data_IF_751463710690
#
_entry.id   IF_751463710690
#
_cell.length_a   1.000
_cell.length_b   1.000
_cell.length_c   1.000
_cell.angle_alpha   90.00
_cell.angle_beta   90.00
_cell.angle_gamma   90.00
#
_symmetry.space_group_name_H-M   'P 1'
#
loop_
_entity.id
_entity.type
_entity.pdbx_description
1 polymer ?
#
# COMPACT_ATOMS: atom_id res chain seq x y z
N UNK A 1 37.79 -48.49 -66.63
CA UNK A 1 37.43 -47.34 -66.11
C UNK A 1 36.22 -46.99 -64.69
N UNK A 2 36.51 -47.58 -63.75
CA UNK A 2 36.00 -46.90 -62.80
C UNK A 2 35.73 -45.82 -62.25
N UNK A 3 34.71 -44.89 -62.08
CA UNK A 3 35.27 -43.45 -61.22
C UNK A 3 33.94 -44.01 -59.85
N UNK A 4 35.09 -43.86 -58.87
CA UNK A 4 34.50 -43.97 -57.80
C UNK A 4 33.54 -42.33 -57.39
N UNK A 5 32.14 -42.97 -56.34
CA UNK A 5 30.93 -41.43 -56.08
C UNK A 5 31.39 -41.05 -55.34
N UNK A 6 32.06 -39.71 -55.25
CA UNK A 6 32.25 -38.69 -54.17
C UNK A 6 31.28 -39.04 -52.94
N UNK A 7 32.30 -39.14 -51.86
CA UNK A 7 32.14 -38.77 -50.40
C UNK A 7 31.41 -37.27 -49.65
N UNK A 8 29.91 -37.29 -49.66
CA UNK A 8 29.13 -35.86 -49.56
C UNK A 8 28.89 -36.09 -48.40
N UNK A 9 30.33 -34.65 -48.07
CA UNK A 9 29.88 -34.33 -46.44
C UNK A 9 28.92 -34.03 -46.00
N UNK A 10 28.34 -34.16 -44.76
CA UNK A 10 27.00 -34.09 -44.13
C UNK A 10 26.96 -32.84 -43.63
N UNK A 11 26.52 -31.65 -43.86
CA UNK A 11 26.35 -30.01 -43.71
C UNK A 11 26.56 -29.89 -41.76
N UNK A 12 27.31 -29.33 -40.91
CA UNK A 12 26.95 -29.27 -40.39
C UNK A 12 26.28 -28.48 -39.35
N UNK A 13 24.93 -28.92 -38.85
CA UNK A 13 23.79 -28.46 -38.37
C UNK A 13 24.02 -27.15 -37.25
N UNK A 14 23.27 -25.77 -38.28
CA UNK A 14 23.68 -24.78 -37.70
C UNK A 14 22.85 -24.81 -35.74
N UNK A 15 23.76 -24.28 -34.91
CA UNK A 15 22.50 -24.24 -34.26
C UNK A 15 22.13 -23.43 -33.77
N UNK A 16 20.62 -24.12 -33.23
CA UNK A 16 19.21 -23.31 -33.32
C UNK A 16 20.07 -22.31 -32.31
N UNK A 17 19.02 -20.35 -32.50
CA UNK A 17 19.31 -19.26 -32.08
C UNK A 17 18.33 -20.07 -30.80
N UNK A 18 19.09 -19.48 -29.48
CA UNK A 18 19.10 -19.14 -28.14
C UNK A 18 17.80 -18.72 -27.66
N UNK A 19 16.72 -19.50 -26.92
CA UNK A 19 15.66 -18.94 -27.05
C UNK A 19 16.14 -17.71 -25.83
N UNK A 20 15.36 -16.68 -25.77
CA UNK A 20 15.14 -15.13 -25.22
C UNK A 20 14.77 -15.77 -23.64
N UNK A 21 15.70 -15.29 -23.02
CA UNK A 21 15.72 -15.55 -21.25
C UNK A 21 14.18 -14.91 -20.92
N UNK A 22 13.23 -15.74 -20.62
CA UNK A 22 11.73 -14.84 -19.91
C UNK A 22 12.00 -14.42 -18.85
N UNK A 23 13.31 -15.08 -17.67
CA UNK A 23 13.25 -14.30 -16.83
C UNK A 23 13.60 -12.57 -17.11
N UNK A 24 14.15 -12.24 -17.37
CA UNK A 24 14.55 -11.05 -18.36
C UNK A 24 13.32 -9.78 -18.48
N UNK A 25 12.79 -10.50 -19.46
CA UNK A 25 11.49 -9.78 -19.88
C UNK A 25 10.34 -9.05 -17.83
N UNK A 26 10.42 -10.94 -17.71
CA UNK A 26 9.63 -10.39 -16.20
C UNK A 26 10.11 -9.15 -15.29
N UNK A 27 11.54 -9.33 -15.43
CA UNK A 27 11.95 -8.30 -14.16
C UNK A 27 11.94 -6.95 -14.83
N UNK A 28 11.61 -6.69 -16.35
CA UNK A 28 11.64 -5.45 -16.60
C UNK A 28 10.66 -4.81 -16.46
N UNK A 29 9.65 -6.04 -17.26
CA UNK A 29 8.40 -5.13 -16.86
C UNK A 29 7.42 -5.10 -15.56
N UNK A 30 7.96 -5.66 -14.59
CA UNK A 30 7.92 -5.55 -13.41
C UNK A 30 8.36 -3.79 -12.48
N UNK A 31 9.91 -3.76 -13.08
CA UNK A 31 10.18 -2.33 -12.70
C UNK A 31 9.58 -1.24 -13.22
N UNK A 32 9.17 -1.23 -14.53
CA UNK A 32 8.67 -0.13 -15.33
C UNK A 32 6.87 0.01 -14.22
N UNK A 33 6.31 -0.99 -13.98
CA UNK A 33 4.96 -0.84 -13.53
C UNK A 33 5.24 0.04 -12.11
N UNK A 34 6.24 -0.27 -11.38
CA UNK A 34 6.53 0.01 -10.09
C UNK A 34 7.21 1.63 -10.09
N UNK A 35 8.09 1.89 -11.07
CA UNK A 35 8.19 3.14 -11.51
C UNK A 35 7.18 3.90 -12.32
N UNK A 36 6.40 3.38 -12.41
CA UNK A 36 5.17 4.35 -13.00
C UNK A 36 4.26 4.49 -12.11
N UNK A 37 3.87 3.56 -11.40
CA UNK A 37 2.57 3.41 -10.19
C UNK A 37 3.78 4.76 -9.35
N UNK A 38 4.74 4.85 -8.81
CA UNK A 38 5.47 5.75 -8.44
C UNK A 38 5.36 7.27 -8.66
N UNK A 39 5.71 7.16 -10.42
CA UNK A 39 5.78 8.68 -11.11
C UNK A 39 4.10 9.28 -11.02
N UNK A 40 3.40 7.95 -10.81
CA UNK A 40 1.45 8.55 -10.78
C UNK A 40 1.48 9.01 -9.76
N UNK A 41 2.10 8.58 -8.41
CA UNK A 41 1.74 9.24 -7.42
C UNK A 41 2.41 10.62 -7.09
N UNK A 42 3.39 10.83 -7.74
CA UNK A 42 4.19 11.82 -7.32
C UNK A 42 3.53 12.81 -8.30
N UNK A 43 2.91 12.86 -9.44
CA UNK A 43 2.19 13.61 -10.16
C UNK A 43 1.10 13.97 -9.50
N UNK A 44 0.31 13.25 -8.59
CA UNK A 44 -1.29 13.10 -8.02
C UNK A 44 -0.37 14.35 -6.86
N UNK A 45 0.39 13.65 -6.29
CA UNK A 45 0.95 14.93 -5.15
C UNK A 45 1.23 16.52 -5.01
N UNK A 46 2.02 15.98 -6.56
CA UNK A 46 2.47 17.82 -7.20
C UNK A 46 1.11 18.32 -7.84
N UNK A 47 0.30 18.03 -8.38
CA UNK A 47 -0.83 18.14 -8.48
C UNK A 47 -1.66 18.76 -7.51
N UNK A 48 -1.62 18.19 -6.10
CA UNK A 48 -2.45 18.18 -4.81
C UNK A 48 -1.98 19.88 -4.18
N UNK A 49 -0.27 20.26 -4.57
CA UNK A 49 0.33 21.16 -4.36
C UNK A 49 -0.03 22.21 -5.04
N UNK A 50 -0.21 21.69 -6.69
CA UNK A 50 -0.20 23.12 -6.96
C UNK A 50 -1.89 23.54 -6.80
N UNK A 51 -2.86 22.82 -6.38
CA UNK A 51 -4.39 23.28 -5.96
C UNK A 51 -4.32 23.56 -4.65
N UNK A 52 -3.55 23.36 -3.70
CA UNK A 52 -3.43 23.93 -2.83
C UNK A 52 -2.67 25.25 -2.93
N UNK A 53 -1.76 25.70 -3.61
CA UNK A 53 -1.57 26.73 -3.81
C UNK A 53 -2.41 27.85 -4.71
N UNK A 54 -3.22 27.04 -5.40
CA UNK A 54 -4.57 27.99 -6.12
C UNK A 54 -5.52 28.19 -5.82
N UNK A 55 -5.98 27.49 -4.47
CA UNK A 55 -7.06 27.59 -3.75
C UNK A 55 -7.54 28.64 -3.52
N UNK A 56 -8.52 29.35 -3.53
CA UNK A 56 -8.85 30.70 -2.81
C UNK A 56 -9.18 30.38 -1.22
N UNK A 57 -8.00 31.12 -0.57
CA UNK A 57 -7.96 31.18 0.93
C UNK A 57 -8.31 32.45 1.71
N UNK A 58 -8.97 31.93 2.67
CA UNK A 58 -9.93 32.74 3.49
C UNK A 58 -8.92 33.55 4.69
N UNK A 59 -8.31 34.26 4.50
CA UNK A 59 -7.45 35.23 5.69
C UNK A 59 -8.44 34.86 6.89
N UNK A 60 -7.39 34.17 7.84
CA UNK A 60 -7.84 34.07 9.32
C UNK A 60 -6.68 35.28 9.56
N UNK A 61 -7.22 36.00 10.61
CA UNK A 61 -6.82 37.09 11.54
C UNK A 61 -5.96 36.55 12.91
N UNK A 62 -4.56 36.70 12.54
CA UNK A 62 -4.01 35.71 13.63
C UNK A 62 -4.25 36.24 14.97
N UNK A 63 -5.01 35.54 15.70
CA UNK A 63 -5.17 35.96 17.25
C UNK A 63 -3.88 35.80 17.96
N UNK A 64 -3.44 36.51 18.26
CA UNK A 64 -2.30 36.19 19.27
C UNK A 64 -2.82 35.47 20.84
N UNK A 65 -2.34 34.84 21.22
CA UNK A 65 -2.64 33.85 22.12
C UNK A 65 -2.70 34.12 23.65
N UNK A 66 -4.10 34.49 24.30
CA UNK A 66 -4.31 34.86 25.56
C UNK A 66 -3.45 34.17 26.59
N UNK A 67 -2.52 35.47 27.38
CA UNK A 67 -2.32 35.03 28.36
C UNK A 67 -2.47 33.46 29.16
N UNK A 68 -2.08 32.24 29.15
CA UNK A 68 -2.35 30.80 30.05
C UNK A 68 -3.10 30.00 29.10
N UNK A 69 -3.54 30.15 28.09
CA UNK A 69 -4.37 29.31 27.38
C UNK A 69 -3.37 27.61 26.78
N UNK A 70 -4.00 26.55 27.03
CA UNK A 70 -3.40 25.66 26.58
C UNK A 70 -3.11 25.09 25.23
N UNK A 71 -1.78 25.50 24.77
CA UNK A 71 -1.61 24.94 23.92
C UNK A 71 -2.00 23.75 22.73
N UNK A 72 -2.38 23.20 23.99
CA UNK A 72 -3.26 21.62 23.20
C UNK A 72 -4.53 21.74 23.24
N UNK A 73 -5.11 22.85 23.49
CA UNK A 73 -6.53 23.38 23.36
C UNK A 73 -6.43 23.70 21.96
N UNK A 74 -5.78 24.59 21.50
CA UNK A 74 -5.64 25.67 20.30
C UNK A 74 -5.29 24.63 19.35
N UNK A 75 -4.68 23.68 19.38
CA UNK A 75 -3.86 22.40 18.34
C UNK A 75 -4.79 21.35 18.35
N UNK A 76 -5.42 21.33 19.04
CA UNK A 76 -6.96 20.23 19.15
C UNK A 76 -7.51 20.06 17.81
N UNK A 77 -7.87 21.00 16.93
CA UNK A 77 -8.48 20.87 15.67
C UNK A 77 -7.47 19.93 14.82
N UNK A 78 -6.22 20.57 14.68
CA UNK A 78 -4.76 19.99 14.24
C UNK A 78 -5.06 18.29 14.21
N UNK A 79 -4.76 17.89 15.99
CA UNK A 79 -4.67 16.91 16.23
C UNK A 79 -6.20 16.02 16.25
N UNK A 80 -6.94 16.11 15.91
CA UNK A 80 -8.43 15.19 15.72
C UNK A 80 -8.29 15.32 14.07
N UNK A 81 -7.86 16.50 13.10
CA UNK A 81 -7.75 16.17 11.98
C UNK A 81 -6.73 14.77 11.27
N UNK A 82 -5.65 15.06 12.06
CA UNK A 82 -4.81 14.28 11.84
C UNK A 82 -5.06 12.96 12.63
N UNK A 83 -5.55 12.71 13.46
CA UNK A 83 -6.07 11.07 13.92
C UNK A 83 -7.52 10.48 13.32
N UNK A 84 -8.14 11.64 12.56
CA UNK A 84 -9.11 11.00 11.68
C UNK A 84 -8.76 10.19 9.98
N UNK A 85 -7.79 10.91 9.43
CA UNK A 85 -7.01 11.01 8.25
C UNK A 85 -6.41 9.21 8.85
N UNK A 86 -5.52 9.44 9.74
CA UNK A 86 -4.81 7.82 10.12
C UNK A 86 -5.79 7.14 10.33
N UNK A 87 -7.33 7.09 10.67
CA UNK A 87 -7.36 5.86 11.30
C UNK A 87 -8.84 6.08 9.88
N UNK A 88 -8.46 7.02 8.67
CA UNK A 88 -9.96 6.63 7.46
C UNK A 88 -8.99 5.46 6.34
N UNK A 89 -6.95 6.06 6.51
CA UNK A 89 -6.29 5.43 5.85
C UNK A 89 -6.33 3.61 6.43
N UNK A 90 -6.07 3.82 7.24
CA UNK A 90 -6.02 2.47 8.16
C UNK A 90 -7.22 1.77 7.76
N UNK A 91 -8.63 2.19 7.89
CA UNK A 91 -9.97 1.63 7.46
C UNK A 91 -10.05 1.47 6.20
N UNK A 92 -9.72 2.11 5.05
CA UNK A 92 -9.14 1.96 3.81
C UNK A 92 -8.20 0.49 3.40
N UNK A 93 -6.89 0.66 4.31
CA UNK A 93 -6.27 -0.47 4.12
C UNK A 93 -6.91 -2.05 4.23
N UNK A 94 -7.59 -1.60 5.23
CA UNK A 94 -8.76 -2.99 5.93
C UNK A 94 -9.46 -3.42 5.06
N UNK A 95 -9.96 -2.67 4.37
CA UNK A 95 -11.33 -2.68 3.11
C UNK A 95 -10.94 -3.82 2.18
N UNK A 96 -9.29 -2.66 1.64
CA UNK A 96 -8.62 -3.20 0.17
C UNK A 96 -8.39 -4.98 0.92
N UNK A 97 -7.44 -5.09 1.68
CA UNK A 97 -7.22 -6.74 2.52
C UNK A 97 -8.00 -7.62 2.60
N UNK A 98 -9.55 -6.65 2.85
CA UNK A 98 -10.63 -7.93 3.15
C UNK A 98 -11.09 -8.14 1.19
N UNK A 99 -11.06 -6.93 0.57
CA UNK A 99 -11.70 -7.24 -0.83
C UNK A 99 -10.51 -8.19 -1.07
N UNK A 100 -8.97 -8.05 -1.67
CA UNK A 100 -8.11 -9.01 -1.79
C UNK A 100 -8.33 -10.59 -1.21
N UNK A 101 -8.58 -10.78 -0.14
CA UNK A 101 -8.90 -11.73 0.70
C UNK A 101 -10.23 -12.29 0.02
N UNK A 102 -11.46 -11.78 -0.33
CA UNK A 102 -12.39 -12.34 -0.69
C UNK A 102 -12.30 -12.72 -1.80
N UNK A 103 -11.23 -11.89 -2.62
CA UNK A 103 -11.16 -12.49 -4.15
C UNK A 103 -10.06 -13.48 -3.87
N UNK A 104 -8.88 -13.89 -3.71
CA UNK A 104 -8.36 -15.07 -3.55
C UNK A 104 -9.31 -15.82 -2.66
N UNK A 105 -10.20 -16.17 -1.88
CA UNK A 105 -11.08 -17.04 -1.50
C UNK A 105 -11.76 -17.71 -2.98
N UNK A 106 -12.71 -16.43 -3.38
CA UNK A 106 -13.30 -16.75 -4.88
C UNK A 106 -12.57 -17.62 -5.77
N UNK A 107 -11.53 -17.33 -5.94
CA UNK A 107 -9.89 -17.76 -6.85
C UNK A 107 -10.06 -19.49 -6.51
N UNK A 108 -10.24 -19.44 -5.02
CA UNK A 108 -10.02 -20.75 -4.56
C UNK A 108 -11.02 -21.80 -4.49
N UNK A 109 -12.20 -21.21 -4.23
CA UNK A 109 -13.80 -21.69 -4.46
C UNK A 109 -14.09 -22.06 -5.80
N UNK A 110 -13.02 -21.37 -6.83
CA UNK A 110 -13.15 -22.13 -8.10
C UNK A 110 -11.97 -23.02 -8.17
N UNK A 111 -11.41 -23.56 -7.83
CA UNK A 111 -10.55 -24.77 -7.67
C UNK A 111 -10.90 -25.88 -6.84
N UNK A 112 -11.98 -25.39 -6.11
CA UNK A 112 -12.72 -26.67 -5.56
C UNK A 112 -13.90 -26.95 -6.65
N UNK A 113 -14.36 -25.79 -6.90
CA UNK A 113 -15.22 -26.47 -8.29
C UNK A 113 -14.89 -27.00 -8.91
N UNK A 114 -13.66 -27.49 -9.61
CA UNK A 114 -12.95 -27.71 -10.31
C UNK A 114 -12.15 -29.05 -10.14
N UNK A 115 -12.08 -29.07 -8.54
CA UNK A 115 -12.15 -30.73 -7.93
C UNK A 115 -13.37 -30.94 -8.07
N UNK A 116 -14.18 -30.43 -7.72
CA UNK A 116 -15.99 -30.96 -7.06
C UNK A 116 -16.14 -31.69 -9.30
N UNK A 117 -15.98 -30.78 -9.94
CA UNK A 117 -16.27 -30.90 -11.57
C UNK A 117 -15.48 -32.37 -12.11
N UNK A 118 -14.28 -33.01 -11.80
CA UNK A 118 -13.61 -33.71 -11.60
C UNK A 118 -14.04 -35.13 -10.77
N UNK A 119 -14.61 -34.83 -9.71
CA UNK A 119 -15.40 -35.82 -9.35
C UNK A 119 -16.32 -36.04 -9.90
N UNK A 120 -17.49 -35.48 -10.46
CA UNK A 120 -18.55 -35.81 -10.52
C UNK A 120 -18.56 -36.33 -11.80
N UNK A 121 -17.09 -35.86 -13.30
CA UNK A 121 -17.03 -36.52 -14.26
C UNK A 121 -16.00 -38.35 -13.96
N UNK A 122 -15.63 -38.86 -12.50
CA UNK A 122 -15.30 -39.84 -12.28
C UNK A 122 -16.74 -40.77 -12.01
N UNK A 123 -17.83 -40.12 -11.17
CA UNK A 123 -18.49 -40.78 -10.90
C UNK A 123 -19.85 -40.76 -12.26
N UNK A 124 -19.83 -40.26 -13.01
CA UNK A 124 -20.05 -39.68 -14.45
C UNK A 124 -19.68 -41.34 -15.45
N UNK A 125 -18.31 -41.33 -15.06
CA UNK A 125 -17.47 -42.72 -15.99
C UNK A 125 -17.86 -43.52 -15.06
N UNK A 126 -18.05 -44.31 -13.91
CA UNK A 126 -18.18 -45.54 -12.81
C UNK A 126 -19.90 -45.47 -13.86
N UNK A 127 -20.63 -44.93 -13.61
CA UNK A 127 -22.11 -45.18 -14.14
C UNK A 127 -21.82 -45.86 -15.32
N UNK A 128 -21.16 -45.20 -16.40
CA UNK A 128 -20.94 -45.50 -17.97
C UNK A 128 -20.46 -47.24 -17.73
N UNK A 129 -19.29 -47.21 -16.69
CA UNK A 129 -18.73 -48.45 -16.89
C UNK A 129 -19.72 -49.39 -16.27
N UNK A 130 -20.68 -49.73 -15.40
CA UNK A 130 -21.90 -50.55 -14.72
C UNK A 130 -22.33 -50.21 -15.50
N UNK A 131 -23.01 -49.31 -16.57
CA UNK A 131 -24.05 -49.58 -17.73
C UNK A 131 -23.01 -50.72 -18.95
N UNK A 132 -21.92 -50.13 -19.27
CA UNK A 132 -21.65 -50.93 -20.50
C UNK A 132 -21.08 -52.52 -20.00
N UNK A 133 -21.03 -52.68 -19.06
CA UNK A 133 -20.88 -54.47 -17.79
C UNK A 133 -22.53 -55.04 -18.23
N UNK A 134 -23.74 -54.01 -18.07
CA UNK A 134 -25.14 -54.24 -17.99
C UNK A 134 -25.33 -54.65 -19.31
N UNK A 135 -24.83 -54.23 -20.57
CA UNK A 135 -25.81 -54.01 -21.99
C UNK A 135 -25.10 -54.72 -22.75
N UNK A 136 -26.04 -55.24 -23.49
CA UNK A 136 -25.23 -56.21 -24.58
C UNK A 136 -24.07 -55.67 -25.84
N UNK A 137 -23.39 -56.44 -25.79
CA UNK A 137 -22.15 -56.37 -26.60
C UNK A 137 -22.05 -55.96 -28.04
N UNK A 138 -23.50 -55.72 -28.49
CA UNK A 138 -23.33 -55.34 -29.86
C UNK A 138 -23.22 -53.91 -30.67
N UNK A 139 -23.06 -53.13 -29.71
CA UNK A 139 -22.99 -51.42 -29.64
C UNK A 139 -21.44 -51.61 -29.67
N UNK A 140 -20.28 -51.20 -30.13
CA UNK A 140 -18.77 -51.15 -29.96
C UNK A 140 -18.86 -49.13 -29.92
N UNK A 141 -18.60 -48.98 -28.53
CA UNK A 141 -18.52 -47.59 -28.06
C UNK A 141 -17.24 -47.80 -27.54
N UNK A 142 -16.79 -48.95 -27.11
CA UNK A 142 -15.14 -49.29 -26.68
C UNK A 142 -14.20 -48.71 -27.26
N UNK A 143 -14.32 -48.72 -28.41
CA UNK A 143 -12.86 -48.35 -29.34
C UNK A 143 -12.74 -46.51 -29.62
N UNK A 144 -13.30 -45.66 -28.99
CA UNK A 144 -13.10 -44.80 -29.43
C UNK A 144 -12.80 -43.34 -28.21
N UNK A 145 -13.49 -43.89 -26.79
CA UNK A 145 -13.61 -43.50 -25.85
C UNK A 145 -12.20 -43.39 -24.95
N UNK A 146 -11.11 -44.57 -24.49
CA UNK A 146 -10.07 -44.49 -23.46
C UNK A 146 -9.01 -43.40 -24.62
N UNK A 147 -8.55 -43.29 -25.61
CA UNK A 147 -7.68 -41.90 -25.60
C UNK A 147 -8.46 -40.70 -25.42
N UNK A 148 -9.67 -40.06 -25.58
CA UNK A 148 -9.56 -38.74 -25.38
C UNK A 148 -10.06 -38.19 -24.00
N UNK A 149 -10.10 -39.61 -23.18
CA UNK A 149 -10.50 -39.49 -21.53
C UNK A 149 -9.36 -39.43 -20.70
N UNK A 150 -7.99 -40.04 -20.80
CA UNK A 150 -6.87 -39.98 -20.33
C UNK A 150 -6.50 -38.14 -20.84
N UNK A 151 -6.55 -38.14 -22.02
CA UNK A 151 -6.07 -36.76 -22.08
C UNK A 151 -6.70 -35.60 -21.60
N UNK A 152 -8.21 -35.84 -21.03
CA UNK A 152 -9.19 -34.95 -20.42
C UNK A 152 -8.76 -35.13 -18.86
N UNK A 153 -8.41 -35.80 -18.54
CA UNK A 153 -7.65 -36.24 -17.20
C UNK A 153 -6.16 -35.89 -16.71
N UNK A 154 -5.25 -35.81 -17.54
CA UNK A 154 -4.10 -34.76 -17.42
C UNK A 154 -4.29 -33.40 -17.76
N UNK A 155 -5.47 -33.17 -18.61
CA UNK A 155 -5.94 -31.49 -18.57
C UNK A 155 -5.87 -30.83 -17.20
N UNK A 156 -7.24 -31.67 -16.84
CA UNK A 156 -8.06 -31.53 -15.47
C UNK A 156 -6.61 -31.42 -14.15
N UNK A 157 -5.95 -32.05 -14.49
CA UNK A 157 -5.24 -32.66 -13.18
C UNK A 157 -3.63 -31.45 -13.26
N UNK A 158 -3.54 -31.02 -14.42
CA UNK A 158 -2.29 -30.23 -14.93
C UNK A 158 -3.13 -28.58 -14.79
N UNK A 159 -4.54 -28.33 -14.86
CA UNK A 159 -5.10 -27.06 -14.11
C UNK A 159 -5.17 -27.38 -12.76
N UNK A 160 -5.55 -27.97 -12.10
CA UNK A 160 -5.66 -28.11 -10.75
C UNK A 160 -4.32 -27.69 -10.37
N UNK A 161 -3.52 -27.98 -10.23
CA UNK A 161 -1.76 -27.85 -10.28
C UNK A 161 -1.49 -26.63 -10.61
N UNK A 162 -1.68 -26.03 -11.75
CA UNK A 162 -1.29 -24.85 -11.98
C UNK A 162 -2.45 -23.86 -11.43
N UNK A 163 -3.31 -24.07 -10.69
CA UNK A 163 -3.60 -23.04 -9.91
C UNK A 163 -3.59 -23.37 -8.28
N UNK A 164 -3.32 -24.32 -7.95
CA UNK A 164 -2.28 -24.65 -6.62
C UNK A 164 -1.36 -24.30 -6.42
N UNK A 165 -0.30 -23.52 -7.26
CA UNK A 165 0.39 -23.00 -7.91
C UNK A 165 0.46 -21.23 -7.56
N UNK A 166 -0.80 -20.82 -8.85
CA UNK A 166 -0.91 -19.66 -8.91
C UNK A 166 -1.16 -19.42 -7.11
N UNK A 167 -1.98 -19.93 -6.49
CA UNK A 167 -2.39 -19.73 -5.07
C UNK A 167 -1.21 -19.50 -4.15
N UNK A 168 -0.54 -20.60 -4.18
CA UNK A 168 0.73 -20.27 -3.02
C UNK A 168 1.73 -18.99 -3.52
N UNK A 169 2.38 -18.84 -5.13
CA UNK A 169 2.46 -17.74 -5.76
C UNK A 169 1.65 -16.51 -5.22
N UNK A 170 0.65 -15.85 -4.91
CA UNK A 170 -0.07 -14.75 -4.46
C UNK A 170 -0.28 -14.55 -3.45
N UNK A 171 0.19 -15.65 -2.51
CA UNK A 171 -0.20 -16.01 -1.18
C UNK A 171 1.27 -15.42 -0.65
N UNK A 172 2.37 -15.50 -1.31
CA UNK A 172 3.89 -15.21 -1.34
C UNK A 172 4.18 -14.39 -1.50
N UNK A 173 3.44 -13.57 -2.59
CA UNK A 173 3.65 -12.12 -3.00
C UNK A 173 3.08 -11.07 -2.01
N UNK A 174 1.87 -11.67 -1.55
CA UNK A 174 1.01 -10.55 -0.34
C UNK A 174 1.60 -10.78 0.98
N UNK A 175 2.77 -11.56 0.97
CA UNK A 175 3.38 -11.90 2.37
C UNK A 175 4.97 -11.09 2.24
N UNK A 176 5.42 -10.76 0.89
CA UNK A 176 6.54 -10.52 1.31
C UNK A 176 6.71 -9.31 1.92
N UNK A 177 7.96 -8.83 2.29
CA UNK A 177 8.66 -7.56 2.88
C UNK A 177 8.17 -6.52 1.86
N UNK A 178 8.16 -6.63 0.48
CA UNK A 178 7.74 -5.86 -0.29
C UNK A 178 6.73 -4.77 -0.34
N UNK A 179 5.63 -5.95 -0.06
CA UNK A 179 4.10 -5.40 -0.38
C UNK A 179 4.08 -4.56 1.05
N UNK A 180 4.78 -4.86 2.44
CA UNK A 180 3.96 -4.11 3.33
C UNK A 180 5.24 -3.10 3.50
N UNK A 181 6.04 -2.39 2.83
CA UNK A 181 6.79 -1.57 2.45
C UNK A 181 6.48 -0.57 1.18
N UNK A 182 5.54 -1.36 0.52
CA UNK A 182 4.83 -0.53 -0.70
C UNK A 182 3.74 0.15 0.33
N UNK A 183 3.08 -0.82 1.04
CA UNK A 183 1.73 -0.51 1.43
C UNK A 183 2.07 0.79 2.34
N UNK A 184 3.23 1.02 3.19
CA UNK A 184 3.69 1.97 4.16
C UNK A 184 4.13 2.98 3.08
N UNK A 185 4.53 3.14 2.23
CA UNK A 185 5.04 4.22 1.40
C UNK A 185 3.80 4.44 0.67
N UNK A 186 2.93 4.23 0.02
CA UNK A 186 1.95 4.51 -0.38
C UNK A 186 1.17 5.28 0.86
N UNK A 187 0.87 4.54 1.91
CA UNK A 187 -0.11 5.19 3.07
C UNK A 187 0.48 6.85 3.27
N UNK A 188 1.70 6.94 3.39
CA UNK A 188 2.91 7.82 3.74
C UNK A 188 2.40 9.14 2.72
N UNK A 189 2.46 8.58 1.25
CA UNK A 189 2.19 9.56 0.49
C UNK A 189 0.76 9.91 0.16
N UNK A 190 -0.15 8.92 0.83
CA UNK A 190 -1.87 9.43 0.54
C UNK A 190 -2.36 9.82 1.81
N UNK A 191 -1.86 9.88 3.08
CA UNK A 191 -1.86 10.58 3.95
C UNK A 191 -1.20 12.04 4.04
N UNK A 192 -0.57 12.46 3.64
CA UNK A 192 0.38 13.74 2.72
C UNK A 192 -0.61 14.18 2.37
N UNK A 193 -1.36 13.74 0.71
CA UNK A 193 -1.84 14.77 -0.03
C UNK A 193 -3.45 15.12 0.74
N UNK A 194 -3.79 13.89 1.49
CA UNK A 194 -4.98 14.18 1.79
C UNK A 194 -5.42 15.29 3.07
N UNK A 195 -4.28 15.10 4.13
CA UNK A 195 -3.87 16.43 5.34
C UNK A 195 -3.56 17.53 4.21
N UNK A 196 -2.88 17.52 3.30
CA UNK A 196 -3.18 18.92 2.45
C UNK A 196 -4.12 19.64 1.81
N UNK A 197 -5.22 18.51 1.24
CA UNK A 197 -6.34 18.67 0.81
C UNK A 197 -7.11 19.66 2.09
N UNK A 198 -7.55 18.48 3.50
CA UNK A 198 -8.31 18.54 4.38
C UNK A 198 -7.61 20.19 4.92
N UNK A 199 -6.40 20.75 5.33
CA UNK A 199 -6.06 21.93 5.36
C UNK A 199 -6.53 23.13 4.81
N UNK A 200 -6.39 22.59 3.04
CA UNK A 200 -6.74 23.93 2.41
C UNK A 200 -8.18 24.40 2.21
N UNK A 201 -8.70 22.70 2.55
CA UNK A 201 -10.31 23.08 2.12
C UNK A 201 -11.41 23.55 3.11
N UNK A 202 -10.62 23.12 4.45
CA UNK A 202 -10.97 23.58 5.53
C UNK A 202 -10.54 25.27 6.23
N UNK A 203 -9.45 25.45 5.44
CA UNK A 203 -8.74 26.77 5.74
C UNK A 203 -7.70 26.83 7.28
N UNK A 204 -7.32 25.37 7.30
CA UNK A 204 -6.31 25.50 8.82
C UNK A 204 -5.12 25.90 8.41
N UNK A 205 -5.08 26.52 9.59
CA UNK A 205 -3.80 27.77 9.85
C UNK A 205 -2.91 27.53 10.63
N UNK A 206 -2.21 26.47 11.20
CA UNK A 206 -1.58 26.16 12.20
C UNK A 206 -0.80 26.97 13.06
N UNK A 207 -0.57 28.31 12.34
CA UNK A 207 0.69 29.22 12.55
C UNK A 207 0.09 30.36 12.97
N UNK A 208 -1.06 30.89 12.35
CA UNK A 208 -2.56 31.95 12.63
C UNK A 208 -3.17 31.34 14.09
N UNK A 209 -2.83 30.22 14.07
CA UNK A 209 -3.70 29.66 15.52
C UNK A 209 -2.97 29.87 17.16
N UNK A 210 -1.73 29.98 16.51
CA UNK A 210 -0.54 30.13 17.51
C UNK A 210 -0.38 32.16 17.36
N UNK A 211 -0.75 32.35 16.34
CA UNK A 211 -0.92 34.43 16.61
C UNK A 211 0.13 34.61 16.09
N UNK A 212 0.80 33.76 15.02
CA UNK A 212 2.36 33.93 14.18
C UNK A 212 2.13 34.10 13.12
N UNK A 213 2.11 35.42 12.46
CA UNK A 213 2.31 36.15 11.10
C UNK A 213 3.16 35.08 10.37
N UNK A 214 2.34 34.29 9.42
CA UNK A 214 3.15 33.43 7.90
C UNK A 214 2.03 33.70 6.81
N UNK A 215 2.77 33.73 5.86
CA UNK A 215 1.94 34.09 4.51
C UNK A 215 1.21 32.25 4.44
N UNK A 216 -0.09 33.02 4.13
CA UNK A 216 -1.32 32.23 4.12
C UNK A 216 -1.14 30.75 3.83
N UNK A 217 -0.73 30.85 2.66
CA UNK A 217 -0.05 29.41 1.48
C UNK A 217 0.66 28.61 2.07
N UNK A 218 1.97 29.42 2.62
CA UNK A 218 3.00 28.63 3.51
C UNK A 218 2.33 27.67 4.71
N UNK A 219 1.13 28.52 5.84
CA UNK A 219 0.99 28.27 6.69
C UNK A 219 0.12 27.27 6.41
N UNK A 220 -0.76 26.74 5.66
CA UNK A 220 -1.90 26.05 4.75
C UNK A 220 -0.48 24.87 4.67
N UNK A 221 0.20 25.23 3.30
CA UNK A 221 1.14 23.76 3.59
C UNK A 221 1.76 23.08 4.48
N UNK A 222 2.44 23.88 5.73
CA UNK A 222 2.81 23.15 6.06
C UNK A 222 2.37 22.34 7.59
N UNK A 223 0.54 22.98 7.46
CA UNK A 223 -0.35 22.76 8.18
C UNK A 223 -0.78 21.24 7.69
N UNK A 224 -1.00 20.59 6.23
CA UNK A 224 -1.23 20.38 5.48
C UNK A 224 -0.50 18.67 5.87
N UNK A 225 0.67 19.31 5.62
CA UNK A 225 2.03 18.44 6.23
C UNK A 225 2.54 18.07 7.30
N UNK A 226 1.84 18.47 8.28
CA UNK A 226 1.59 18.38 9.66
C UNK A 226 0.78 16.99 9.97
N UNK A 227 -0.05 17.67 9.54
CA UNK A 227 -2.19 16.80 9.68
C UNK A 227 -1.38 15.36 8.61
N UNK A 228 -0.83 15.37 7.40
CA UNK A 228 -0.93 14.21 6.79
C UNK A 228 0.61 13.36 7.17
N UNK A 229 1.16 13.84 8.00
CA UNK A 229 2.67 12.91 8.42
C UNK A 229 2.13 12.32 9.80
N UNK A 230 0.74 12.70 10.33
CA UNK A 230 -0.10 12.25 11.14
C UNK A 230 0.18 12.31 12.90
N UNK A 231 0.20 12.07 13.53
CA UNK A 231 0.16 11.99 14.86
C UNK A 231 1.69 12.39 15.72
N UNK A 232 2.46 11.61 14.71
CA UNK A 232 3.83 11.50 15.48
C UNK A 232 4.45 12.82 15.51
N UNK A 233 4.42 13.67 14.44
CA UNK A 233 5.42 14.96 14.50
C UNK A 233 4.85 15.83 15.70
N UNK A 234 3.43 15.60 15.50
CA UNK A 234 2.41 16.48 16.40
C UNK A 234 2.93 16.89 18.06
N UNK A 235 3.16 14.53 18.48
CA UNK A 235 3.28 14.84 19.53
C UNK A 235 4.78 15.30 19.67
N UNK A 236 5.59 15.23 18.59
CA UNK A 236 7.09 15.74 19.21
C UNK A 236 6.86 17.46 19.31
N UNK A 237 6.08 17.88 18.34
CA UNK A 237 6.21 19.07 18.36
C UNK A 237 4.95 19.90 19.99
N UNK A 238 4.38 18.84 20.21
CA UNK A 238 3.70 19.16 21.40
C UNK A 238 4.77 19.02 22.65
N UNK A 239 5.45 18.02 22.68
CA UNK A 239 6.45 17.78 23.54
C UNK A 239 7.59 19.24 23.32
N UNK A 240 7.79 19.54 22.18
CA UNK A 240 9.32 20.73 22.36
C UNK A 240 8.54 22.01 23.49
N UNK A 241 7.42 22.12 22.66
CA UNK A 241 6.91 23.01 23.37
C UNK A 241 6.17 23.31 24.83
N UNK A 242 5.95 22.09 24.88
CA UNK A 242 6.26 21.86 26.22
C UNK A 242 7.54 21.86 27.40
N UNK A 243 8.59 21.42 26.45
CA UNK A 243 10.07 21.79 27.28
C UNK A 243 10.39 22.74 26.98
N UNK A 244 9.93 23.85 26.07
CA UNK A 244 9.68 25.53 25.81
C UNK A 244 9.46 26.03 26.80
N UNK A 245 8.19 25.76 27.15
CA UNK A 245 7.02 26.53 28.77
C UNK A 245 7.81 26.33 29.62
N UNK A 246 8.07 25.08 30.41
CA UNK A 246 8.77 24.58 31.26
C UNK A 246 9.91 24.84 31.71
N UNK A 247 11.40 25.43 30.28
CA UNK A 247 12.13 26.12 30.23
C UNK A 247 12.14 27.58 30.61
N UNK A 248 11.44 28.19 30.03
CA UNK A 248 10.89 29.92 30.38
C UNK A 248 10.10 30.14 31.87
N UNK A 249 9.71 28.81 32.54
CA UNK A 249 8.78 29.10 33.58
C UNK A 249 9.91 29.09 35.15
N UNK A 250 10.66 27.59 34.70
CA UNK A 250 11.88 27.47 35.33
C UNK A 250 12.87 28.56 35.23
N UNK A 251 13.47 29.76 34.36
CA UNK A 251 14.06 30.72 34.12
C UNK A 251 13.22 31.70 35.43
N UNK A 252 11.73 32.15 34.97
CA UNK A 252 11.20 32.70 35.75
C UNK A 252 11.44 32.32 37.36
N UNK A 253 10.77 31.57 37.60
CA UNK A 253 11.26 30.75 38.98
C UNK A 253 12.59 31.01 39.60
N UNK A 254 14.02 30.98 38.72
CA UNK A 254 14.94 31.40 39.39
C UNK A 254 15.35 32.82 39.45
N UNK A 255 14.57 33.89 38.44
CA UNK A 255 14.69 35.07 38.62
C UNK A 255 13.73 35.87 39.73
N UNK A 256 12.78 35.09 39.93
CA UNK A 256 12.27 35.83 41.49
C UNK A 256 12.68 35.03 42.35
N UNK A 257 13.52 34.04 42.64
CA UNK A 257 14.25 33.46 43.52
C UNK A 257 15.43 34.47 44.24
N UNK A 258 15.95 34.67 42.67
CA UNK A 258 17.31 36.03 42.99
C UNK A 258 16.55 37.22 43.67
N UNK A 259 15.93 37.89 43.22
CA UNK A 259 15.37 38.67 43.90
C UNK A 259 14.93 38.92 45.17
N UNK A 260 13.93 38.06 45.58
CA UNK A 260 13.69 37.52 46.76
C UNK A 260 14.71 37.61 47.76
N UNK A 261 16.18 36.44 47.45
CA UNK A 261 17.28 36.90 48.21
C UNK A 261 17.87 38.05 48.24
N UNK A 262 17.86 38.56 47.14
CA UNK A 262 18.91 40.08 47.51
C UNK A 262 17.92 41.06 48.38
N UNK A 263 16.37 41.36 48.21
CA UNK A 263 15.84 41.80 48.55
C UNK A 263 15.90 41.35 50.54
N UNK A 264 16.09 40.37 50.97
CA UNK A 264 16.35 39.65 52.47
C UNK A 264 17.62 40.25 52.70
N UNK A 265 18.59 40.27 51.87
CA UNK A 265 19.89 41.01 52.49
C UNK A 265 20.09 42.55 52.26
N UNK A 266 19.02 42.90 51.71
CA UNK A 266 18.95 44.40 52.14
C UNK A 266 17.98 44.66 53.14
N UNK A 267 17.16 43.96 53.63
CA UNK A 267 16.50 44.43 55.06
C UNK A 267 17.22 43.59 56.22
N UNK A 268 18.36 43.09 55.67
CA UNK A 268 18.86 42.48 57.21
C UNK A 268 20.28 43.62 57.66
N UNK A 269 20.23 44.46 56.56
CA UNK A 269 21.74 45.42 56.39
C UNK A 269 21.39 46.87 57.17
N UNK A 270 20.10 47.10 57.38
CA UNK A 270 19.41 48.36 57.79
C UNK A 270 19.17 48.04 59.25
#
# INVERSE_FOLDING_TARGET
MSTQPGEVTPAVPTPAPAAPDKTQLVKTRGRLLVYGGVAVLLGIFAGTIAFALSYPIVKTIPQPLARGVDLAAVLAPIAVAALGIERMIEMMWNLIESYIRSFVAFLAGRSEWLRWANDELKAARERLAALAQEGDPTLRVADMLPTSQDALYQLIERAANDVALAEARLATLTSTTQYRDAKRVISIVTSLILGLIVATVVGLQMFALLGINVNERVDILITGIAIGTGSTPVHSLIGILQQGKDTLDGIQGFLKTRTAVVQREMSNQG
#
